data_IF_844438402942
#
_entry.id   IF_844438402942
#
_cell.length_a   1.000
_cell.length_b   1.000
_cell.length_c   1.000
_cell.angle_alpha   90.00
_cell.angle_beta   90.00
_cell.angle_gamma   90.00
#
_symmetry.space_group_name_H-M   'P 1'
#
loop_
_entity.id
_entity.type
_entity.pdbx_description
1 polymer ?
#
# COMPACT_ATOMS: atom_id res chain seq x y z
N UNK A 1 -10.54 -9.54 12.86
CA UNK A 1 -11.29 -9.75 11.34
C UNK A 1 -11.83 -8.58 11.29
N UNK A 2 -11.57 -7.61 10.13
CA UNK A 2 -12.24 -6.85 9.62
C UNK A 2 -13.29 -7.75 8.59
N UNK A 3 -14.93 -7.23 9.17
CA UNK A 3 -16.08 -7.94 8.39
C UNK A 3 -15.93 -7.81 6.67
N UNK A 4 -16.04 -8.53 6.05
CA UNK A 4 -16.47 -8.25 4.36
C UNK A 4 -17.57 -7.07 4.46
N UNK A 5 -17.06 -5.91 3.34
CA UNK A 5 -17.80 -4.79 3.27
C UNK A 5 -18.40 -4.96 1.71
N UNK A 6 -19.75 -4.84 1.16
CA UNK A 6 -20.32 -5.43 0.20
C UNK A 6 -21.07 -3.70 0.44
N UNK A 7 -21.12 -3.52 -1.03
CA UNK A 7 -21.32 -2.33 -2.00
C UNK A 7 -23.31 -2.86 -2.37
N UNK A 8 -23.75 -1.72 -3.06
CA UNK A 8 -25.34 -2.06 -3.66
C UNK A 8 -25.07 -3.15 -4.45
N UNK A 9 -23.91 -2.57 -5.65
CA UNK A 9 -23.71 -3.80 -6.93
C UNK A 9 -23.20 -5.21 -6.47
N UNK A 10 -23.11 -5.75 -5.68
CA UNK A 10 -22.71 -7.19 -4.76
C UNK A 10 -21.52 -7.04 -4.90
N UNK A 11 -20.04 -5.87 -5.63
CA UNK A 11 -19.22 -6.03 -4.80
C UNK A 11 -18.32 -6.43 -3.52
N UNK A 12 -17.63 -7.12 -3.05
CA UNK A 12 -16.64 -7.51 -1.55
C UNK A 12 -15.56 -7.10 -1.33
N UNK A 13 -15.70 -6.23 -0.61
CA UNK A 13 -13.80 -6.43 -0.23
C UNK A 13 -14.13 -7.09 1.07
N UNK A 14 -13.09 -8.03 1.16
CA UNK A 14 -12.83 -9.10 1.80
C UNK A 14 -11.71 -10.12 2.34
N UNK A 15 -11.04 -10.11 3.27
CA UNK A 15 -9.96 -10.32 4.16
C UNK A 15 -9.58 -11.62 2.75
N UNK A 16 -7.66 -10.86 2.75
CA UNK A 16 -6.83 -12.19 2.05
C UNK A 16 -5.95 -12.71 2.97
N UNK A 17 -6.16 -13.96 3.57
CA UNK A 17 -5.07 -14.01 4.68
C UNK A 17 -4.26 -15.43 4.05
N UNK A 18 -2.93 -14.84 4.62
CA UNK A 18 -1.78 -16.11 4.25
C UNK A 18 -2.48 -17.40 5.21
N UNK A 19 -2.31 -18.50 4.48
CA UNK A 19 -2.89 -20.07 4.72
C UNK A 19 -1.87 -20.69 5.74
N UNK A 20 -2.44 -21.38 6.64
CA UNK A 20 -1.19 -21.87 7.18
C UNK A 20 -0.16 -22.95 6.57
N UNK A 21 1.04 -23.18 6.49
CA UNK A 21 1.50 -23.47 6.14
C UNK A 21 1.52 -25.42 5.45
N UNK A 22 0.77 -25.72 4.64
CA UNK A 22 0.12 -26.90 4.52
C UNK A 22 2.03 -27.47 3.36
N UNK A 23 2.90 -26.74 2.73
CA UNK A 23 3.57 -26.98 1.73
C UNK A 23 4.75 -27.29 2.67
N UNK A 24 5.89 -27.97 2.07
CA UNK A 24 7.38 -27.71 2.33
C UNK A 24 7.88 -26.62 3.04
N UNK A 25 8.53 -26.61 3.47
CA UNK A 25 9.20 -25.92 4.09
C UNK A 25 9.95 -25.03 3.05
N UNK A 26 9.67 -23.59 2.77
CA UNK A 26 10.44 -22.90 1.59
C UNK A 26 9.39 -22.34 0.17
N UNK A 27 8.27 -23.41 0.38
CA UNK A 27 7.00 -22.50 -0.76
C UNK A 27 6.44 -21.02 -0.27
N UNK A 28 6.15 -20.75 -1.71
CA UNK A 28 5.64 -19.45 -0.86
C UNK A 28 4.30 -19.04 0.01
N UNK A 29 4.14 -18.27 0.41
CA UNK A 29 2.96 -18.26 1.69
C UNK A 29 2.03 -18.24 0.60
N UNK A 30 0.36 -18.87 0.37
CA UNK A 30 -0.29 -18.90 0.15
C UNK A 30 -1.41 -17.85 0.71
N UNK A 31 -1.92 -17.08 0.19
CA UNK A 31 -3.18 -16.33 0.82
C UNK A 31 -4.65 -16.79 -0.14
N UNK A 32 -5.49 -16.93 0.76
CA UNK A 32 -7.19 -17.03 -0.15
C UNK A 32 -7.62 -16.48 0.83
N UNK A 33 -9.27 -16.31 0.28
CA UNK A 33 -9.94 -15.96 1.03
C UNK A 33 -10.82 -17.06 1.53
N UNK A 34 -11.73 -16.50 2.71
CA UNK A 34 -12.36 -17.55 3.68
C UNK A 34 -12.68 -19.35 3.24
N UNK A 35 -13.50 -18.80 2.07
CA UNK A 35 -14.17 -19.86 1.50
C UNK A 35 -13.75 -20.58 0.29
N UNK A 36 -12.08 -20.26 0.55
CA UNK A 36 -11.51 -20.85 -0.34
C UNK A 36 -11.31 -20.86 -2.20
N UNK A 37 -12.29 -19.97 -2.74
CA UNK A 37 -12.81 -20.00 -3.68
C UNK A 37 -11.99 -19.05 -4.61
N UNK A 38 -10.73 -17.97 -3.77
CA UNK A 38 -9.97 -17.64 -4.66
C UNK A 38 -8.45 -17.44 -3.63
N UNK A 39 -7.18 -17.71 -3.81
CA UNK A 39 -5.91 -17.87 -3.74
C UNK A 39 -4.67 -17.08 -4.42
N UNK A 40 -3.94 -16.56 -3.89
CA UNK A 40 -2.75 -16.57 -4.60
C UNK A 40 -1.14 -16.21 -3.82
N UNK A 41 -0.28 -16.40 -4.52
CA UNK A 41 1.33 -16.37 -4.09
C UNK A 41 1.76 -15.56 -4.93
N UNK A 42 3.22 -14.96 -4.48
CA UNK A 42 3.51 -13.99 -5.10
C UNK A 42 5.50 -15.40 -4.90
N UNK A 43 5.78 -16.01 -6.57
CA UNK A 43 6.75 -16.50 -6.61
C UNK A 43 7.86 -15.86 -6.87
N UNK A 44 9.36 -16.02 -6.63
CA UNK A 44 10.57 -15.54 -7.05
C UNK A 44 11.15 -16.13 -7.49
N UNK A 45 11.74 -16.28 -8.65
CA UNK A 45 13.00 -16.71 -9.12
C UNK A 45 14.16 -16.34 -8.72
N UNK A 46 14.91 -17.02 -8.00
CA UNK A 46 15.90 -16.12 -7.39
C UNK A 46 17.23 -16.41 -8.14
N UNK A 47 17.29 -17.30 -9.71
CA UNK A 47 18.30 -17.07 -10.60
C UNK A 47 17.96 -16.22 -11.59
N UNK A 48 16.83 -15.91 -12.06
CA UNK A 48 16.13 -15.07 -12.52
C UNK A 48 16.08 -13.99 -12.31
N UNK A 49 16.15 -13.84 -10.78
CA UNK A 49 15.93 -12.08 -9.90
C UNK A 49 14.43 -11.92 -10.86
N UNK A 50 13.50 -12.38 -10.82
CA UNK A 50 12.03 -11.98 -11.04
C UNK A 50 11.24 -12.83 -10.17
N UNK A 51 10.34 -12.09 -10.39
CA UNK A 51 8.93 -12.11 -9.09
C UNK A 51 7.39 -12.48 -10.36
N UNK A 52 6.89 -13.27 -9.73
CA UNK A 52 5.47 -13.58 -9.91
C UNK A 52 4.27 -13.39 -9.47
N UNK A 53 3.19 -13.03 -9.80
CA UNK A 53 1.99 -12.99 -9.10
C UNK A 53 1.20 -14.32 -9.38
N UNK A 54 0.69 -15.17 -8.76
CA UNK A 54 0.55 -16.61 -9.44
C UNK A 54 -1.39 -16.10 -8.95
N UNK A 55 -2.30 -16.41 -9.62
CA UNK A 55 -3.76 -15.92 -8.72
C UNK A 55 -4.79 -17.59 -9.12
N UNK A 56 -5.11 -17.85 -8.28
CA UNK A 56 -5.64 -19.27 -8.55
C UNK A 56 -7.48 -19.70 -8.31
N UNK A 57 -8.10 -19.77 -9.21
CA UNK A 57 -9.90 -19.74 -8.74
C UNK A 57 -10.02 -21.01 -8.02
N UNK A 58 -9.81 -21.49 -6.86
CA UNK A 58 -9.90 -22.17 -5.96
C UNK A 58 -8.19 -22.56 -5.17
N UNK A 59 -8.68 -23.83 -4.09
CA UNK A 59 -6.97 -24.00 -4.25
C UNK A 59 -6.59 -24.64 -5.25
N UNK A 60 -5.07 -24.37 -5.21
CA UNK A 60 -4.15 -24.59 -5.81
C UNK A 60 -4.25 -26.64 -5.60
N UNK A 61 -4.69 -27.53 -6.46
CA UNK A 61 -4.62 -28.87 -6.29
C UNK A 61 -3.54 -29.31 -7.42
N UNK A 62 -2.52 -28.91 -7.84
CA UNK A 62 -1.35 -29.08 -9.46
C UNK A 62 -1.94 -28.55 -10.85
N UNK A 63 -3.27 -27.71 -10.60
CA UNK A 63 -3.72 -26.50 -11.43
C UNK A 63 -2.98 -25.74 -11.65
N UNK A 64 -2.79 -25.49 -13.24
CA UNK A 64 -2.30 -23.64 -13.75
C UNK A 64 -3.00 -22.94 -13.10
N UNK A 65 -2.06 -21.76 -12.64
CA UNK A 65 -3.35 -20.38 -12.20
C UNK A 65 -4.12 -19.85 -12.98
N UNK A 66 -4.99 -19.36 -12.48
CA UNK A 66 -5.81 -18.67 -13.82
C UNK A 66 -5.27 -17.57 -14.16
N UNK A 67 -4.72 -16.98 -13.70
CA UNK A 67 -4.01 -15.74 -14.31
C UNK A 67 -2.40 -15.69 -13.70
N UNK A 68 -1.91 -15.13 -14.79
CA UNK A 68 -0.16 -14.85 -13.80
C UNK A 68 0.28 -13.54 -14.16
N UNK A 69 0.86 -13.00 -13.51
CA UNK A 69 1.35 -11.61 -13.86
C UNK A 69 3.18 -11.51 -13.43
N UNK A 70 3.77 -11.04 -14.26
CA UNK A 70 5.40 -10.74 -13.99
C UNK A 70 5.30 -9.13 -12.94
N UNK A 71 5.60 -9.36 -12.24
CA UNK A 71 5.86 -8.04 -11.08
C UNK A 71 7.30 -7.52 -11.21
N UNK A 72 8.42 -7.89 -12.08
CA UNK A 72 9.93 -7.52 -12.58
C UNK A 72 10.39 -7.87 -11.42
N UNK A 73 12.13 -7.28 -12.00
CA UNK A 73 12.97 -7.13 -11.23
C UNK A 73 13.39 -6.33 -10.38
N UNK A 74 13.06 -6.16 -8.83
CA UNK A 74 14.08 -5.28 -8.26
C UNK A 74 14.81 -5.99 -6.87
N UNK A 75 16.23 -6.00 -6.69
CA UNK A 75 16.33 -6.51 -5.79
C UNK A 75 16.65 -5.91 -5.10
N UNK A 76 15.84 -5.06 -4.12
CA UNK A 76 15.76 -3.85 -3.11
C UNK A 76 14.14 -3.95 -2.31
N UNK A 77 13.55 -4.50 -3.51
CA UNK A 77 12.30 -4.43 -3.03
C UNK A 77 11.23 -6.12 -2.22
N UNK A 78 10.71 -5.47 -1.04
CA UNK A 78 10.09 -6.47 -0.54
C UNK A 78 9.01 -6.72 -1.21
N UNK A 79 8.13 -7.91 -1.29
CA UNK A 79 6.93 -7.96 -1.99
C UNK A 79 6.08 -8.61 -0.93
N UNK A 80 4.61 -8.43 -0.90
CA UNK A 80 3.64 -9.06 0.09
C UNK A 80 2.37 -8.84 -0.62
N UNK A 81 1.81 -9.68 -0.32
CA UNK A 81 0.50 -10.08 -0.82
C UNK A 81 -0.80 -8.53 0.33
N UNK A 82 -1.34 -7.91 -0.53
CA UNK A 82 -2.21 -7.22 0.01
C UNK A 82 -3.27 -8.23 0.91
N UNK A 83 -3.64 -7.70 2.27
CA UNK A 83 -4.26 -8.71 3.11
C UNK A 83 -5.78 -8.68 2.73
N UNK A 84 -6.09 -7.94 1.83
CA UNK A 84 -7.70 -7.99 1.42
C UNK A 84 -7.63 -7.97 -0.24
N UNK A 85 -8.88 -8.45 -0.64
CA UNK A 85 -8.74 -8.78 -2.01
C UNK A 85 -10.40 -8.33 -2.22
N UNK A 86 -10.51 -7.64 -3.50
CA UNK A 86 -11.76 -7.37 -4.03
C UNK A 86 -12.69 -8.46 -5.24
N UNK A 87 -13.94 -9.12 -4.81
CA UNK A 87 -14.36 -9.54 -5.76
C UNK A 87 -15.17 -8.77 -6.20
N UNK A 88 -15.57 -8.72 -8.05
CA UNK A 88 -16.33 -7.82 -8.26
C UNK A 88 -17.28 -8.78 -9.07
N UNK A 89 -18.96 -7.95 -8.37
CA UNK A 89 -19.69 -8.70 -8.80
C UNK A 89 -20.07 -8.38 -10.57
N UNK A 90 -20.93 -9.34 -11.38
CA UNK A 90 -21.28 -9.32 -12.33
C UNK A 90 -21.05 -11.24 -12.84
N UNK A 91 -21.81 -11.22 -14.51
CA UNK A 91 -21.77 -12.49 -15.14
C UNK A 91 -20.22 -12.93 -15.10
N UNK A 92 -19.35 -12.46 -15.21
CA UNK A 92 -17.95 -12.87 -15.31
C UNK A 92 -17.40 -12.80 -13.97
N UNK A 93 -16.39 -13.91 -13.62
CA UNK A 93 -15.79 -14.41 -12.30
C UNK A 93 -14.47 -13.26 -12.64
N UNK A 94 -14.48 -12.29 -11.46
CA UNK A 94 -13.39 -11.46 -11.25
C UNK A 94 -13.15 -11.29 -10.30
N UNK A 95 -11.86 -10.45 -9.77
CA UNK A 95 -11.12 -10.28 -8.89
C UNK A 95 -10.29 -9.23 -8.70
N UNK A 96 -9.70 -7.77 -7.88
CA UNK A 96 -8.82 -7.37 -7.85
C UNK A 96 -8.23 -7.99 -6.89
N UNK A 97 -6.53 -8.47 -6.91
CA UNK A 97 -5.71 -8.19 -5.52
C UNK A 97 -4.84 -7.78 -5.84
N UNK A 98 -4.16 -7.15 -4.40
CA UNK A 98 -3.07 -5.99 -4.01
C UNK A 98 -1.46 -6.96 -4.01
N UNK A 99 -0.68 -6.44 -4.44
CA UNK A 99 1.01 -6.14 -4.32
C UNK A 99 1.22 -5.28 -3.67
N UNK A 100 1.69 -5.46 -2.47
CA UNK A 100 2.97 -4.31 -1.53
C UNK A 100 4.07 -4.24 -2.18
N UNK A 101 4.59 -3.29 -2.19
CA UNK A 101 6.01 -3.04 -2.27
C UNK A 101 6.50 -2.36 -1.79
N UNK A 102 7.63 -3.05 -0.88
CA UNK A 102 7.71 -2.34 0.47
C UNK A 102 9.57 -1.46 -0.11
N UNK A 103 9.68 -0.29 0.05
CA UNK A 103 11.19 0.18 -0.51
C UNK A 103 11.68 0.98 1.11
N UNK A 104 12.55 0.58 1.31
CA UNK A 104 13.66 1.35 2.39
C UNK A 104 15.06 1.97 2.12
N UNK A 105 15.25 3.02 2.84
CA UNK A 105 16.61 3.35 2.17
C UNK A 105 16.95 3.87 4.17
N UNK A 106 18.20 4.16 4.05
CA UNK A 106 19.08 4.07 5.31
C UNK A 106 20.29 4.82 5.28
N UNK A 107 20.35 6.23 5.81
CA UNK A 107 21.27 7.53 5.95
C UNK A 107 21.55 7.73 7.45
N UNK A 108 22.70 8.53 7.60
CA UNK A 108 23.14 8.59 8.82
C UNK A 108 22.13 9.49 9.51
N UNK A 109 22.05 9.16 10.04
CA UNK A 109 21.09 9.49 11.37
C UNK A 109 19.42 9.28 11.26
N UNK A 110 19.18 8.40 10.35
CA UNK A 110 18.28 8.34 9.95
C UNK A 110 17.42 7.40 8.72
N UNK A 111 16.66 7.25 8.34
CA UNK A 111 15.87 6.22 7.35
C UNK A 111 14.51 6.62 6.48
N UNK A 112 14.24 6.32 6.02
CA UNK A 112 13.15 6.14 5.49
C UNK A 112 12.49 5.02 4.78
N UNK A 113 11.13 4.61 4.79
CA UNK A 113 10.66 3.01 4.06
C UNK A 113 9.24 3.76 3.65
N UNK A 114 8.59 3.07 3.04
CA UNK A 114 7.46 3.14 1.97
C UNK A 114 7.00 2.28 1.40
N UNK A 115 5.82 2.23 1.19
CA UNK A 115 4.58 0.91 0.73
C UNK A 115 3.93 1.42 0.12
N UNK A 116 4.30 0.96 -1.70
CA UNK A 116 3.44 1.13 -2.91
C UNK A 116 2.23 0.19 -2.51
N UNK A 117 1.10 -0.21 -2.85
CA UNK A 117 0.11 -0.93 -3.41
C UNK A 117 -0.46 -0.72 -4.51
N UNK A 118 0.02 -1.84 -4.97
CA UNK A 118 -0.44 -2.03 -6.64
C UNK A 118 -1.95 -3.37 -7.07
N UNK A 119 -2.97 -2.71 -7.07
CA UNK A 119 -3.81 -3.23 -7.49
C UNK A 119 -3.95 -3.44 -8.64
N UNK A 120 -4.30 -5.16 -9.03
CA UNK A 120 -3.99 -6.12 -10.19
C UNK A 120 -5.93 -6.25 -10.51
N UNK A 121 -6.34 -6.71 -11.73
CA UNK A 121 -7.50 -7.29 -11.80
C UNK A 121 -7.52 -8.53 -12.75
N UNK A 122 -7.72 -9.48 -12.16
CA UNK A 122 -7.81 -10.27 -12.87
C UNK A 122 -9.30 -10.93 -13.48
N UNK A 123 -9.51 -11.22 -14.60
CA UNK A 123 -10.61 -11.61 -14.93
C UNK A 123 -10.15 -12.70 -16.60
N UNK A 124 -10.60 -14.12 -16.24
CA UNK A 124 -10.69 -15.37 -17.02
C UNK A 124 -8.76 -15.81 -16.78
N UNK A 125 -8.30 -15.47 -18.04
CA UNK A 125 -6.53 -15.92 -17.88
C UNK A 125 -6.07 -14.38 -17.83
N UNK A 126 -6.20 -13.07 -17.87
CA UNK A 126 -5.85 -12.21 -18.13
C UNK A 126 -5.55 -11.44 -16.48
N UNK A 127 -4.75 -10.61 -16.29
CA UNK A 127 -3.99 -10.11 -15.22
C UNK A 127 -3.12 -8.87 -16.03
N UNK A 128 -3.99 -7.73 -14.79
CA UNK A 128 -3.52 -6.53 -15.21
C UNK A 128 -4.06 -5.68 -14.43
N UNK A 129 -2.46 -4.41 -13.98
CA UNK A 129 -2.23 -3.50 -12.64
C UNK A 129 -3.17 -2.10 -13.18
N UNK A 130 -4.45 -2.54 -12.73
CA UNK A 130 -5.06 -1.29 -12.49
C UNK A 130 -5.29 0.07 -11.45
N UNK A 131 -4.14 0.33 -10.72
CA UNK A 131 -4.61 1.25 -9.50
C UNK A 131 -2.81 1.21 -8.79
N UNK A 132 -2.33 2.15 -8.70
CA UNK A 132 -0.94 2.58 -7.68
C UNK A 132 -1.16 2.98 -6.94
N UNK A 133 -1.54 3.29 -5.62
CA UNK A 133 -1.51 4.09 -4.40
C UNK A 133 -0.55 4.15 -3.04
N UNK A 134 0.21 5.06 -2.79
CA UNK A 134 0.63 4.75 -1.40
C UNK A 134 0.01 4.36 -0.10
N UNK A 135 0.44 3.42 0.46
CA UNK A 135 -0.20 2.70 1.85
C UNK A 135 0.38 3.32 2.85
N UNK A 136 2.13 3.18 3.07
CA UNK A 136 2.69 3.69 3.97
C UNK A 136 3.54 4.76 3.75
N UNK A 137 4.53 5.31 4.98
CA UNK A 137 5.60 6.20 4.66
C UNK A 137 6.10 6.46 5.72
N UNK A 138 7.44 6.35 6.43
CA UNK A 138 7.69 6.69 7.88
C UNK A 138 9.14 7.37 7.26
N UNK A 139 9.40 8.18 7.47
CA UNK A 139 10.57 9.03 7.23
C UNK A 139 11.07 9.96 8.99
N UNK A 140 12.49 9.29 9.04
CA UNK A 140 13.16 9.92 10.52
C UNK A 140 14.52 10.38 9.85
N UNK A 141 14.74 11.80 10.15
CA UNK A 141 15.63 12.58 9.62
C UNK A 141 16.42 13.40 10.92
N UNK A 142 17.59 13.11 10.91
CA UNK A 142 18.56 13.81 12.27
C UNK A 142 18.16 15.52 12.28
N UNK A 143 17.87 16.07 13.33
CA UNK A 143 18.12 17.33 13.57
C UNK A 143 18.87 17.81 14.37
N UNK A 144 20.03 16.95 15.14
CA UNK A 144 20.63 17.62 15.69
C UNK A 144 22.18 16.99 15.25
N UNK A 145 22.98 17.94 15.43
CA UNK A 145 24.84 17.79 15.09
C UNK A 145 26.07 18.21 16.04
N UNK A 146 24.86 18.70 17.06
CA UNK A 146 25.65 19.11 18.61
C UNK A 146 25.42 19.25 19.50
N UNK A 147 25.78 19.59 20.56
CA UNK A 147 24.68 20.17 22.29
C UNK A 147 23.89 21.20 22.07
N UNK A 148 24.25 22.23 21.23
CA UNK A 148 23.58 23.50 21.03
C UNK A 148 22.38 23.04 20.25
N UNK A 149 22.15 21.99 18.95
CA UNK A 149 21.06 22.11 18.75
C UNK A 149 19.89 20.86 19.46
N UNK A 150 20.54 19.80 19.70
CA UNK A 150 20.15 19.52 21.22
C UNK A 150 19.06 20.20 22.23
N UNK A 151 19.68 21.43 22.31
CA UNK A 151 19.10 22.56 23.89
C UNK A 151 18.01 23.37 22.76
N UNK A 152 18.37 23.54 21.88
CA UNK A 152 17.53 24.59 20.62
C UNK A 152 16.25 23.49 20.35
N UNK A 153 16.77 21.97 19.93
CA UNK A 153 15.23 21.32 19.94
C UNK A 153 14.95 20.83 21.11
N UNK A 154 15.07 20.98 22.52
CA UNK A 154 14.65 20.22 23.28
C UNK A 154 14.49 19.42 23.76
N UNK A 155 15.60 18.48 22.82
CA UNK A 155 15.90 16.71 22.92
C UNK A 155 15.41 16.19 21.72
N UNK A 156 14.04 16.89 20.85
CA UNK A 156 13.96 16.51 19.67
C UNK A 156 14.90 16.54 18.72
N UNK A 157 15.65 15.33 18.47
CA UNK A 157 17.16 15.45 17.28
C UNK A 157 16.39 14.61 16.62
N UNK A 158 15.05 14.27 15.74
CA UNK A 158 14.96 13.71 14.43
C UNK A 158 13.34 14.11 14.46
N UNK A 159 13.18 14.40 12.95
CA UNK A 159 12.04 14.88 12.56
C UNK A 159 11.79 13.88 11.91
N UNK A 160 10.54 13.32 12.40
CA UNK A 160 9.20 12.28 12.17
C UNK A 160 8.54 12.84 10.63
N UNK A 161 8.42 11.75 9.93
CA UNK A 161 6.94 11.97 8.63
C UNK A 161 6.36 10.84 8.60
N UNK A 162 5.19 10.63 8.87
CA UNK A 162 4.36 9.22 9.11
C UNK A 162 3.22 9.52 7.91
N UNK A 163 2.99 8.65 6.84
CA UNK A 163 1.77 8.67 5.85
C UNK A 163 0.95 7.39 6.42
N UNK A 164 -0.50 7.25 6.35
CA UNK A 164 -1.18 6.19 6.76
C UNK A 164 -1.85 6.49 5.62
N UNK A 165 -2.25 5.34 3.96
CA UNK A 165 -3.69 5.20 3.55
C UNK A 165 -4.18 4.05 4.00
N UNK A 166 -5.57 4.30 3.61
CA UNK A 166 -6.75 3.09 3.55
C UNK A 166 -7.27 3.10 2.46
N UNK A 167 -7.56 1.68 2.10
CA UNK A 167 -8.73 1.49 1.03
C UNK A 167 -9.70 0.57 1.43
N UNK A 168 -10.94 1.68 0.73
CA UNK A 168 -12.18 0.54 1.40
C UNK A 168 -13.13 0.98 0.27
N UNK A 169 -14.04 -0.50 0.36
CA UNK A 169 -15.33 -0.38 -0.63
C UNK A 169 -16.49 0.67 -0.41
N UNK A 170 -16.66 1.36 -1.61
CA UNK A 170 -17.90 2.56 -1.51
C UNK A 170 -18.90 1.58 -1.15
N UNK A 171 -19.87 1.48 -0.25
CA UNK A 171 -20.79 1.23 -0.19
C UNK A 171 -22.06 1.63 -0.95
N UNK A 172 -21.88 2.72 -1.44
CA UNK A 172 -22.82 3.08 -2.51
C UNK A 172 -23.19 2.62 -3.83
N UNK A 173 -22.33 2.16 -4.13
CA UNK A 173 -21.59 1.54 -5.47
C UNK A 173 -23.09 0.96 -5.93
N UNK A 174 -23.77 1.23 -6.54
CA UNK A 174 -25.14 0.39 -6.81
C UNK A 174 -25.11 -0.74 -8.65
N UNK A 175 -23.75 -0.33 -9.38
CA UNK A 175 -24.06 -0.70 -10.80
C UNK A 175 -22.68 -0.50 -10.62
N UNK A 176 -21.81 -1.92 -11.64
CA UNK A 176 -20.73 -1.72 -12.18
C UNK A 176 -19.51 -2.42 -11.44
N UNK A 177 -18.29 -1.91 -12.00
CA UNK A 177 -17.40 -2.10 -11.07
C UNK A 177 -17.37 -1.23 -9.52
N UNK A 178 -16.33 -1.91 -8.59
CA UNK A 178 -16.86 -1.16 -7.26
C UNK A 178 -15.68 -0.05 -7.63
N UNK A 179 -16.41 0.70 -6.54
CA UNK A 179 -15.32 2.18 -6.11
C UNK A 179 -14.76 1.99 -5.27
N UNK A 180 -13.44 2.49 -5.32
CA UNK A 180 -12.62 2.09 -4.08
C UNK A 180 -12.71 3.82 -2.77
N UNK A 181 -12.54 3.85 -1.88
CA UNK A 181 -12.77 4.84 -0.71
C UNK A 181 -10.95 5.12 -0.31
N UNK A 182 -10.12 5.84 -0.63
CA UNK A 182 -9.05 6.36 -0.63
C UNK A 182 -8.66 6.90 0.80
N UNK A 183 -8.20 7.10 1.66
CA UNK A 183 -8.70 7.92 3.33
C UNK A 183 -6.89 7.97 3.65
N UNK A 184 -6.18 9.15 3.42
CA UNK A 184 -4.71 9.59 4.08
C UNK A 184 -4.52 9.84 5.23
N UNK A 185 -3.73 9.89 5.99
CA UNK A 185 -3.50 10.44 7.33
C UNK A 185 -1.48 10.63 7.09
N UNK A 186 -1.19 12.18 6.75
CA UNK A 186 -0.07 12.30 7.41
C UNK A 186 0.34 13.15 8.47
N UNK A 187 1.18 13.22 8.96
CA UNK A 187 1.71 13.92 10.16
C UNK A 187 3.26 14.23 10.16
N UNK A 188 3.43 15.10 10.89
CA UNK A 188 4.79 15.39 11.19
C UNK A 188 5.17 15.68 12.65
N UNK A 189 6.59 15.26 13.36
CA UNK A 189 6.62 15.48 14.71
C UNK A 189 8.20 16.25 14.88
N UNK A 190 8.79 17.18 15.23
CA UNK A 190 7.62 18.16 16.04
C UNK A 190 7.12 19.14 14.97
N UNK A 191 6.16 19.74 15.90
CA UNK A 191 5.35 20.71 14.51
C UNK A 191 6.23 21.64 14.25
N UNK A 192 5.77 21.92 12.94
CA UNK A 192 6.78 22.90 11.93
C UNK A 192 8.16 22.13 11.53
N UNK A 193 8.50 20.72 11.17
CA UNK A 193 8.92 20.17 10.60
C UNK A 193 9.46 19.88 9.53
N UNK A 194 10.07 20.36 8.58
CA UNK A 194 10.78 20.79 6.61
C UNK A 194 11.16 19.54 6.90
N UNK A 195 11.06 19.25 5.32
CA UNK A 195 11.59 18.22 4.84
C UNK A 195 13.00 18.22 3.92
N UNK A 196 12.99 19.75 3.77
CA UNK A 196 14.27 20.27 2.80
C UNK A 196 14.76 21.53 3.43
N UNK A 197 16.50 21.45 3.22
CA UNK A 197 17.24 22.54 3.23
C UNK A 197 18.21 22.96 5.15
N UNK A 198 19.30 23.02 4.73
CA UNK A 198 20.12 23.48 5.87
C UNK A 198 19.91 24.99 6.64
N UNK A 199 18.13 25.35 6.66
CA UNK A 199 17.92 25.93 7.02
C UNK A 199 17.77 25.90 8.76
N UNK A 200 19.08 26.64 9.45
CA UNK A 200 19.40 26.45 10.85
C UNK A 200 17.69 25.84 11.43
N UNK A 201 17.40 24.77 11.56
CA UNK A 201 16.28 23.71 12.39
C UNK A 201 15.74 24.79 14.12
N UNK A 202 14.81 25.80 13.64
CA UNK A 202 14.45 26.86 14.71
C UNK A 202 14.55 26.54 16.17
N UNK A 203 14.79 27.42 16.69
CA UNK A 203 14.61 27.10 18.31
C UNK A 203 13.45 26.46 18.93
N UNK A 204 13.20 24.89 19.23
CA UNK A 204 11.48 24.51 19.67
C UNK A 204 11.25 25.11 20.70
N UNK A 205 10.03 25.57 21.14
CA UNK A 205 9.25 25.32 22.30
C UNK A 205 8.56 23.96 23.04
N UNK A 206 8.35 24.19 24.15
CA UNK A 206 7.51 22.99 24.56
C UNK A 206 6.54 22.68 24.14
N UNK A 207 5.59 23.35 23.33
CA UNK A 207 4.20 23.45 22.64
C UNK A 207 4.49 22.90 21.07
N UNK A 208 5.76 23.06 20.43
CA UNK A 208 6.32 22.31 19.31
C UNK A 208 6.29 20.74 18.97
N UNK A 209 6.77 20.05 20.71
CA UNK A 209 7.23 18.79 20.79
C UNK A 209 5.91 18.20 20.83
N UNK A 210 5.20 17.96 19.80
CA UNK A 210 4.17 17.95 19.62
C UNK A 210 3.54 16.90 18.09
N UNK A 211 2.89 15.77 17.85
CA UNK A 211 2.48 15.47 16.49
C UNK A 211 1.50 16.20 15.79
N UNK A 212 1.45 16.67 14.84
CA UNK A 212 0.77 17.34 14.25
C UNK A 212 0.33 17.02 12.91
N UNK A 213 -1.07 16.78 12.41
CA UNK A 213 -1.72 16.36 11.24
C UNK A 213 -0.67 17.48 9.90
N UNK A 214 -0.80 17.27 8.95
CA UNK A 214 -0.67 17.62 7.93
C UNK A 214 -2.19 17.85 7.02
N UNK A 215 -2.47 18.57 6.46
CA UNK A 215 -3.97 18.56 5.95
C UNK A 215 -3.83 18.35 4.20
N UNK A 216 -2.67 18.73 3.89
CA UNK A 216 -2.16 18.79 2.31
C UNK A 216 -2.10 17.16 2.25
N UNK A 217 -1.90 16.48 2.60
CA UNK A 217 -1.14 14.98 2.77
C UNK A 217 -2.23 14.29 3.35
N UNK A 218 -3.58 14.65 4.28
CA UNK A 218 -4.16 14.14 4.80
C UNK A 218 -5.66 14.10 4.40
N UNK A 219 -6.13 13.25 3.16
CA UNK A 219 -7.25 13.91 2.36
C UNK A 219 -8.50 12.72 2.14
N UNK A 220 -9.16 12.72 1.80
CA UNK A 220 -9.82 11.64 0.89
C UNK A 220 -10.68 11.68 -0.52
N UNK A 221 -10.39 10.62 -1.36
CA UNK A 221 -10.45 10.02 -2.91
C UNK A 221 -11.42 9.09 -2.91
N UNK A 222 -12.50 9.20 -3.95
CA UNK A 222 -12.76 8.04 -4.46
C UNK A 222 -12.52 7.72 -6.03
N UNK A 223 -11.60 6.74 -6.05
CA UNK A 223 -11.60 5.96 -7.52
C UNK A 223 -12.31 5.19 -7.96
N UNK A 224 -12.14 5.63 -9.51
CA UNK A 224 -13.51 4.72 -9.86
C UNK A 224 -13.24 4.36 -11.45
N UNK A 225 -13.63 3.19 -12.01
CA UNK A 225 -12.92 2.54 -13.07
C UNK A 225 -13.23 3.10 -14.25
N UNK A 226 -12.01 3.17 -14.76
CA UNK A 226 -12.37 4.15 -16.47
C UNK A 226 -12.28 3.15 -17.32
N UNK A 227 -12.96 2.97 -18.21
CA UNK A 227 -13.01 2.77 -19.25
C UNK A 227 -12.10 2.58 -20.47
N UNK A 228 -11.98 3.93 -20.07
CA UNK A 228 -11.03 4.62 -21.66
C UNK A 228 -9.60 4.50 -21.10
N UNK A 229 -8.98 4.26 -19.87
CA UNK A 229 -7.89 3.91 -19.47
C UNK A 229 -7.57 2.11 -19.16
N UNK A 230 -8.65 1.69 -18.84
CA UNK A 230 -8.81 0.22 -18.26
C UNK A 230 -8.17 0.47 -16.79
N UNK A 231 -8.32 1.25 -16.14
CA UNK A 231 -7.52 1.69 -14.83
C UNK A 231 -8.54 2.71 -13.71
N UNK A 232 -8.18 2.27 -12.78
CA UNK A 232 -8.78 3.32 -11.88
C UNK A 232 -8.35 4.57 -12.06
N UNK A 233 -9.03 5.79 -11.91
CA UNK A 233 -8.77 7.51 -11.82
C UNK A 233 -9.44 7.90 -10.56
N UNK A 234 -8.95 8.72 -9.64
CA UNK A 234 -9.41 9.38 -8.65
C UNK A 234 -10.86 10.40 -8.98
N UNK A 235 -11.78 10.58 -8.28
CA UNK A 235 -12.47 11.41 -8.14
C UNK A 235 -11.91 13.02 -9.01
N UNK A 236 -10.81 13.32 -7.43
CA UNK A 236 -10.09 15.33 -8.28
C UNK A 236 -8.60 14.80 -8.08
N UNK A 237 -7.85 15.28 -8.72
CA UNK A 237 -6.49 15.06 -8.20
C UNK A 237 -6.14 15.04 -7.28
N UNK A 238 -4.51 14.07 -7.41
CA UNK A 238 -3.91 13.56 -6.19
C UNK A 238 -2.90 14.78 -5.37
N UNK A 239 -2.84 15.13 -3.85
CA UNK A 239 -2.08 15.66 -3.90
C UNK A 239 -0.08 15.25 -3.68
N UNK A 240 0.58 15.95 -4.45
CA UNK A 240 1.66 15.99 -4.48
C UNK A 240 2.63 15.07 -2.81
N UNK A 241 2.22 13.85 -2.52
CA UNK A 241 3.04 13.86 -1.57
C UNK A 241 4.01 13.02 -0.68
N UNK A 242 5.20 13.25 -2.25
CA UNK A 242 5.95 12.42 -1.89
C UNK A 242 7.57 12.91 -0.85
N UNK A 243 7.01 13.84 -0.83
CA UNK A 243 7.21 14.32 1.11
C UNK A 243 7.27 13.40 2.08
N UNK A 244 6.20 12.46 2.18
CA UNK A 244 5.73 11.22 3.11
C UNK A 244 5.85 9.75 2.32
N UNK A 245 6.23 9.95 1.00
CA UNK A 245 5.53 8.75 -0.08
C UNK A 245 7.01 8.16 -0.46
N UNK A 246 8.22 8.65 -0.59
CA UNK A 246 9.20 8.48 -1.07
C UNK A 246 10.71 8.22 -0.13
N UNK A 247 11.18 7.27 0.06
CA UNK A 247 11.66 7.39 1.42
C UNK A 247 13.73 8.03 1.17
#
# INVERSE_FOLDING_TARGET
MAPAAQDQAGNRLEAFAATPPQAPEGAPPLHCTADRDWCAEISRDVDQNTSALHVFAGTPTGQPPAATLDLGSDDNDDLALWPSIVRIAGPESGVIVGVERHVSTSYSGGGGAATQLQLIRVRGDHAKPVLNAPVFGSLLIRACFGERDFWLRRGACHDEYNFAGDLTLDPTTAVGPPRLVFATKATTFPAGALRAGDAARGRLRARDLITVPDPACSYRRIFAFDPASDAYAPDRPLPECEAYTVP
#
